data_IF_983162330338
#
_entry.id   IF_983162330338
#
_cell.length_a   1.000
_cell.length_b   1.000
_cell.length_c   1.000
_cell.angle_alpha   90.00
_cell.angle_beta   90.00
_cell.angle_gamma   90.00
#
_symmetry.space_group_name_H-M   'P 1'
#
loop_
_entity.id
_entity.type
_entity.pdbx_description
1 polymer ?
#
# COMPACT_ATOMS: atom_id res chain seq x y z
N UNK A 1 -31.64 24.33 -37.36
CA UNK A 1 -32.21 25.25 -36.53
C UNK A 1 -32.21 25.59 -35.39
N UNK A 2 -31.38 25.69 -34.48
CA UNK A 2 -31.19 26.21 -32.99
C UNK A 2 -31.78 27.16 -32.42
N UNK A 3 -32.55 27.19 -31.63
CA UNK A 3 -33.70 27.90 -30.96
C UNK A 3 -32.38 28.44 -29.83
N UNK A 4 -31.91 29.98 -30.29
CA UNK A 4 -31.71 30.64 -29.37
C UNK A 4 -32.31 30.80 -28.52
N UNK A 5 -32.08 30.12 -27.04
CA UNK A 5 -33.15 30.70 -25.72
C UNK A 5 -32.09 32.46 -25.93
N UNK A 6 -33.35 33.31 -25.30
CA UNK A 6 -32.14 34.52 -25.17
C UNK A 6 -31.64 34.26 -23.28
N UNK A 7 -31.45 33.59 -22.86
CA UNK A 7 -31.41 32.66 -21.47
C UNK A 7 -30.22 32.60 -21.64
N UNK A 8 -29.74 31.89 -22.44
CA UNK A 8 -28.12 31.39 -22.66
C UNK A 8 -27.22 32.23 -23.19
N UNK A 9 -25.94 32.65 -22.22
CA UNK A 9 -25.29 33.50 -22.50
C UNK A 9 -24.23 33.01 -24.17
N UNK A 10 -24.11 33.92 -24.96
CA UNK A 10 -23.32 33.40 -26.16
C UNK A 10 -21.77 33.22 -25.18
N UNK A 11 -21.25 32.14 -25.85
CA UNK A 11 -19.56 31.74 -25.44
C UNK A 11 -18.80 33.04 -25.15
N UNK A 12 -18.73 33.85 -25.98
CA UNK A 12 -17.77 34.81 -25.96
C UNK A 12 -18.27 35.84 -24.71
N UNK A 13 -20.07 36.16 -24.69
CA UNK A 13 -20.47 36.90 -23.32
C UNK A 13 -19.86 35.59 -21.78
N UNK A 14 -19.23 34.70 -22.04
CA UNK A 14 -19.08 33.49 -20.90
C UNK A 14 -17.79 33.82 -20.63
N UNK A 15 -17.32 34.14 -21.81
CA UNK A 15 -15.25 34.53 -21.52
C UNK A 15 -15.05 35.63 -21.07
N UNK A 16 -16.09 36.97 -21.54
CA UNK A 16 -16.03 38.04 -20.96
C UNK A 16 -16.07 38.03 -19.43
N UNK A 17 -17.41 37.91 -19.17
CA UNK A 17 -17.74 37.54 -17.54
C UNK A 17 -16.92 36.99 -16.59
N UNK A 18 -16.34 36.37 -16.95
CA UNK A 18 -15.77 35.03 -16.22
C UNK A 18 -14.15 35.16 -15.96
N UNK A 19 -13.38 35.89 -17.22
CA UNK A 19 -12.19 36.05 -17.20
C UNK A 19 -11.22 37.45 -17.62
N UNK A 20 -12.10 38.64 -18.05
CA UNK A 20 -11.92 39.51 -18.32
C UNK A 20 -12.47 40.75 -17.20
N UNK A 21 -12.77 40.23 -16.15
CA UNK A 21 -13.00 41.89 -15.44
C UNK A 21 -11.91 42.10 -14.74
N UNK A 22 -11.89 43.27 -15.12
CA UNK A 22 -10.86 44.41 -15.00
C UNK A 22 -10.65 44.66 -12.99
N UNK A 23 -11.62 43.99 -12.38
CA UNK A 23 -11.34 44.11 -10.47
C UNK A 23 -10.64 43.04 -9.66
N UNK A 24 -10.85 41.68 -10.62
CA UNK A 24 -10.13 40.74 -10.20
C UNK A 24 -8.66 40.88 -10.21
N UNK A 25 -7.59 40.49 -9.25
CA UNK A 25 -6.44 40.41 -9.78
C UNK A 25 -5.69 39.13 -10.35
N UNK A 26 -5.01 39.45 -10.80
CA UNK A 26 -3.96 38.70 -11.86
C UNK A 26 -4.20 37.48 -12.02
N UNK A 27 -3.73 37.03 -10.61
CA UNK A 27 -3.56 35.68 -10.06
C UNK A 27 -4.93 35.08 -9.96
N UNK A 28 -6.02 35.58 -9.58
CA UNK A 28 -7.07 34.75 -9.77
C UNK A 28 -8.22 34.70 -10.19
N UNK A 29 -7.76 36.02 -11.37
CA UNK A 29 -8.20 35.41 -12.84
C UNK A 29 -7.57 34.61 -13.41
N UNK A 30 -6.46 34.06 -13.79
CA UNK A 30 -5.64 33.12 -13.98
C UNK A 30 -6.11 31.87 -13.63
N UNK A 31 -6.63 32.01 -12.09
CA UNK A 31 -7.45 30.58 -11.80
C UNK A 31 -9.11 30.52 -12.08
N UNK A 32 -9.98 31.07 -11.87
CA UNK A 32 -11.16 31.33 -12.62
C UNK A 32 -10.87 30.77 -14.08
N UNK A 33 -10.03 31.82 -14.87
CA UNK A 33 -9.78 31.56 -16.12
C UNK A 33 -9.77 29.51 -16.32
N UNK A 34 -8.65 29.17 -15.70
CA UNK A 34 -8.17 27.73 -15.61
C UNK A 34 -9.63 27.09 -15.46
N UNK A 35 -10.26 27.73 -14.21
CA UNK A 35 -11.99 26.74 -13.75
C UNK A 35 -12.89 26.89 -14.68
N UNK A 36 -13.07 27.62 -15.29
CA UNK A 36 -14.05 27.66 -16.41
C UNK A 36 -13.23 27.03 -17.76
N UNK A 37 -11.94 26.90 -17.76
CA UNK A 37 -11.46 25.80 -19.25
C UNK A 37 -11.97 24.63 -18.93
N UNK A 38 -11.31 24.54 -17.35
CA UNK A 38 -11.54 22.74 -17.13
C UNK A 38 -13.17 22.62 -17.31
N UNK A 39 -14.22 23.06 -16.69
CA UNK A 39 -15.38 23.10 -16.87
C UNK A 39 -15.98 22.79 -18.28
N UNK A 40 -15.36 23.69 -18.85
CA UNK A 40 -15.87 23.50 -21.00
C UNK A 40 -15.34 22.26 -21.26
N UNK A 41 -13.85 21.92 -21.07
CA UNK A 41 -13.40 20.68 -21.56
C UNK A 41 -13.42 19.24 -20.39
N UNK A 42 -14.04 19.60 -19.77
CA UNK A 42 -14.41 18.06 -19.04
C UNK A 42 -15.56 17.09 -19.79
N UNK A 43 -15.66 17.25 -20.42
CA UNK A 43 -17.15 16.64 -21.02
C UNK A 43 -16.62 16.02 -22.26
N UNK A 44 -15.41 16.66 -23.03
CA UNK A 44 -14.41 16.02 -23.96
C UNK A 44 -13.61 15.69 -23.35
N UNK A 45 -13.12 15.72 -22.35
CA UNK A 45 -11.63 15.20 -21.56
C UNK A 45 -12.28 14.00 -21.18
N UNK A 46 -13.39 13.23 -20.54
CA UNK A 46 -14.16 12.43 -19.55
C UNK A 46 -14.12 11.38 -21.07
N UNK A 47 -15.01 11.82 -21.84
CA UNK A 47 -15.12 10.71 -23.37
C UNK A 47 -14.52 10.36 -24.01
N UNK A 48 -13.04 11.13 -23.60
CA UNK A 48 -11.78 10.87 -24.88
C UNK A 48 -11.35 9.55 -23.97
N UNK A 49 -10.94 8.89 -24.76
CA UNK A 49 -10.43 7.20 -24.27
C UNK A 49 -8.79 7.62 -23.80
N UNK A 50 -8.24 8.06 -24.19
CA UNK A 50 -6.75 9.02 -24.24
C UNK A 50 -6.08 10.33 -23.42
N UNK A 51 -7.52 10.70 -22.74
CA UNK A 51 -7.43 11.77 -22.04
C UNK A 51 -7.50 11.86 -20.68
N UNK A 52 -7.13 12.30 -19.82
CA UNK A 52 -7.56 12.55 -18.48
C UNK A 52 -7.14 13.50 -17.35
N UNK A 53 -8.01 13.87 -16.35
CA UNK A 53 -7.57 15.15 -15.83
C UNK A 53 -6.42 14.59 -14.48
N UNK A 54 -5.20 15.40 -13.92
CA UNK A 54 -4.82 15.57 -13.31
C UNK A 54 -5.67 15.56 -11.78
N UNK A 55 -5.48 14.47 -11.15
CA UNK A 55 -6.26 14.78 -9.57
C UNK A 55 -4.88 15.50 -8.81
N UNK A 56 -3.94 16.38 -9.21
CA UNK A 56 -2.97 16.71 -8.17
C UNK A 56 -3.47 18.05 -7.47
N UNK A 57 -3.55 18.27 -6.29
CA UNK A 57 -4.39 19.32 -5.99
C UNK A 57 -3.40 20.97 -6.06
N UNK A 58 -2.02 20.14 -6.64
CA UNK A 58 -0.63 21.89 -7.12
C UNK A 58 -1.10 21.76 -8.30
N UNK A 59 -1.77 21.23 -9.28
CA UNK A 59 -2.57 21.36 -10.36
C UNK A 59 -3.42 21.99 -10.46
N UNK A 60 -4.59 22.23 -9.21
CA UNK A 60 -5.88 22.41 -9.27
C UNK A 60 -6.90 22.13 -10.57
N UNK A 61 -6.91 20.82 -11.22
CA UNK A 61 -7.25 20.50 -12.28
C UNK A 61 -7.16 21.16 -13.77
N UNK A 62 -6.04 21.58 -13.69
CA UNK A 62 -6.09 22.13 -15.08
C UNK A 62 -4.85 21.97 -15.98
N UNK A 63 -4.82 20.58 -15.63
CA UNK A 63 -3.93 19.80 -16.68
C UNK A 63 -3.89 18.42 -17.06
N UNK A 64 -4.46 18.47 -18.39
CA UNK A 64 -5.26 17.05 -19.07
C UNK A 64 -3.80 16.00 -19.17
N UNK A 65 -4.00 15.04 -18.84
CA UNK A 65 -2.64 13.70 -19.56
C UNK A 65 -3.10 13.13 -20.70
N UNK A 66 -2.15 13.00 -21.62
CA UNK A 66 -2.79 12.37 -23.11
C UNK A 66 -1.89 11.31 -23.12
N UNK A 67 -2.82 10.44 -23.53
CA UNK A 67 -2.02 8.88 -23.84
C UNK A 67 -1.37 8.52 -24.88
N UNK A 68 -0.40 8.35 -25.60
CA UNK A 68 -0.04 8.41 -26.74
C UNK A 68 -0.77 7.48 -27.89
N UNK A 69 -0.99 7.76 -29.10
CA UNK A 69 -1.77 6.27 -29.72
C UNK A 69 -1.04 5.20 -29.87
N UNK A 70 0.22 4.82 -29.70
CA UNK A 70 0.97 4.03 -30.03
C UNK A 70 1.00 2.82 -28.50
N UNK A 71 0.62 3.46 -27.54
CA UNK A 71 0.43 2.96 -26.11
C UNK A 71 -0.51 2.02 -25.84
N UNK A 72 -0.71 0.81 -25.72
CA UNK A 72 -2.16 -0.13 -25.71
C UNK A 72 -2.49 0.29 -23.88
N UNK A 73 -3.61 0.34 -24.31
CA UNK A 73 -4.28 0.54 -22.69
C UNK A 73 -5.45 -0.27 -22.72
N UNK A 74 -5.22 -0.88 -21.61
CA UNK A 74 -6.32 -1.72 -21.04
C UNK A 74 -7.26 -0.82 -19.99
N UNK A 75 -8.35 -1.05 -20.47
CA UNK A 75 -9.52 -0.08 -19.65
C UNK A 75 -9.98 -0.26 -18.60
N UNK A 76 -9.02 -1.89 -17.88
CA UNK A 76 -9.93 -2.00 -16.47
C UNK A 76 -8.74 -2.37 -15.72
N UNK A 77 -6.89 -2.07 -16.19
CA UNK A 77 -6.06 -2.24 -15.13
C UNK A 77 -5.58 -0.94 -14.88
N UNK A 78 -4.57 -1.14 -13.58
CA UNK A 78 -4.14 0.38 -12.94
C UNK A 78 -3.01 0.79 -14.42
N UNK A 79 -3.22 1.91 -15.02
CA UNK A 79 -2.01 2.72 -16.02
C UNK A 79 -1.61 3.68 -15.51
N UNK A 80 -0.24 3.79 -14.61
CA UNK A 80 0.28 4.65 -13.92
C UNK A 80 0.85 5.67 -14.65
N UNK A 81 0.32 6.61 -14.61
CA UNK A 81 0.81 7.89 -15.13
C UNK A 81 1.40 8.96 -14.37
N UNK A 82 2.56 10.15 -14.25
CA UNK A 82 2.69 10.71 -13.66
C UNK A 82 2.98 12.30 -14.39
N UNK A 83 2.21 13.28 -13.77
CA UNK A 83 1.41 14.57 -13.93
C UNK A 83 3.03 15.51 -14.34
N UNK A 84 3.49 16.04 -15.64
CA UNK A 84 4.45 16.49 -15.51
C UNK A 84 4.15 18.24 -14.71
N UNK A 85 3.40 18.79 -15.02
CA UNK A 85 3.25 20.24 -13.97
C UNK A 85 3.39 19.86 -12.54
N UNK A 86 2.54 18.94 -11.87
CA UNK A 86 2.80 19.13 -10.15
C UNK A 86 3.61 17.77 -9.81
N UNK A 87 3.94 16.72 -10.67
CA UNK A 87 4.62 15.43 -10.49
C UNK A 87 3.99 14.80 -9.85
N UNK A 88 2.57 14.71 -9.65
CA UNK A 88 1.36 13.51 -9.20
C UNK A 88 1.53 12.08 -10.08
N UNK A 89 1.34 11.35 -9.22
CA UNK A 89 1.58 10.08 -9.89
C UNK A 89 -0.03 9.43 -9.42
N UNK A 90 -0.57 9.12 -10.60
CA UNK A 90 -1.96 8.37 -10.66
C UNK A 90 -2.44 7.67 -11.44
N UNK A 91 -3.06 6.44 -11.10
CA UNK A 91 -3.68 5.81 -12.27
C UNK A 91 -5.08 6.69 -13.20
N UNK A 92 -4.26 6.49 -14.91
CA UNK A 92 -5.27 7.22 -15.65
C UNK A 92 -6.40 6.82 -15.71
N UNK A 93 -6.91 5.71 -15.47
CA UNK A 93 -8.57 5.49 -15.35
C UNK A 93 -9.27 5.83 -14.12
N UNK A 94 -8.89 5.58 -13.12
CA UNK A 94 -9.62 6.03 -11.97
C UNK A 94 -9.38 7.20 -11.21
N UNK A 95 -8.28 7.59 -11.27
CA UNK A 95 -7.62 9.17 -10.99
C UNK A 95 -7.12 8.26 -9.07
N UNK A 96 -6.99 7.19 -8.91
CA UNK A 96 -6.41 7.01 -7.87
C UNK A 96 -5.15 7.48 -7.68
N UNK A 97 -4.40 8.41 -6.63
CA UNK A 97 -3.06 8.71 -6.34
C UNK A 97 -2.35 8.04 -5.09
N UNK A 98 -1.43 7.93 -5.36
CA UNK A 98 -0.72 7.27 -3.91
C UNK A 98 -0.77 7.82 -2.49
N UNK A 99 -1.37 9.21 -2.74
CA UNK A 99 -1.96 9.53 -1.19
C UNK A 99 -3.37 9.67 -0.78
N UNK A 100 -4.23 9.49 -2.31
CA UNK A 100 -5.78 9.11 -1.77
C UNK A 100 -5.96 7.96 -1.67
N UNK A 101 -4.74 6.63 -1.70
CA UNK A 101 -4.67 5.93 -0.70
C UNK A 101 -4.65 5.28 0.50
N UNK A 102 -4.09 6.74 1.29
CA UNK A 102 -3.55 6.95 2.37
C UNK A 102 -4.92 7.81 3.35
N UNK A 103 -5.69 8.73 2.06
CA UNK A 103 -6.66 9.02 2.53
C UNK A 103 -7.91 7.99 3.63
N UNK A 104 -8.00 6.97 2.63
CA UNK A 104 -8.58 5.28 3.32
C UNK A 104 -8.13 5.41 4.82
N UNK A 105 -7.09 5.83 5.08
CA UNK A 105 -6.91 6.01 6.98
C UNK A 105 -7.21 6.54 7.45
N UNK A 106 -7.89 8.16 7.22
CA UNK A 106 -8.30 9.20 7.66
C UNK A 106 -9.81 9.00 8.12
N UNK A 107 -10.00 7.24 8.26
CA UNK A 107 -11.16 7.07 8.77
C UNK A 107 -10.54 7.08 10.41
N UNK A 108 -9.64 6.65 10.68
CA UNK A 108 -8.92 6.77 11.79
C UNK A 108 -8.52 8.04 12.24
N UNK A 109 -8.95 9.29 11.93
CA UNK A 109 -8.70 10.60 12.18
C UNK A 109 -9.44 11.37 13.17
N UNK A 110 -9.86 10.48 14.20
CA UNK A 110 -10.34 11.23 15.18
C UNK A 110 -9.84 10.75 16.65
N UNK A 111 -8.70 10.36 16.08
CA UNK A 111 -7.80 10.45 17.72
C UNK A 111 -6.55 10.31 17.23
N UNK A 112 -6.12 11.65 17.01
CA UNK A 112 -4.76 12.26 17.46
C UNK A 112 -4.41 13.52 16.88
N UNK A 113 -5.63 14.21 16.26
CA UNK A 113 -5.27 15.68 15.87
C UNK A 113 -5.03 16.48 17.71
N UNK A 114 -3.63 16.16 18.02
CA UNK A 114 -3.03 16.90 18.84
C UNK A 114 -1.28 16.43 18.44
N UNK A 115 -0.48 16.81 18.27
CA UNK A 115 0.76 16.76 18.31
C UNK A 115 1.62 16.27 16.67
N UNK A 116 1.22 17.06 16.15
CA UNK A 116 2.57 17.49 15.24
C UNK A 116 2.14 18.13 13.93
N UNK A 117 2.57 19.72 14.25
CA UNK A 117 2.48 21.09 13.71
C UNK A 117 4.16 20.57 13.68
N UNK A 118 4.91 20.50 12.43
CA UNK A 118 6.27 20.76 11.81
C UNK A 118 6.18 20.56 10.07
N UNK A 119 5.41 21.62 9.73
CA UNK A 119 5.64 21.20 8.16
C UNK A 119 7.27 21.64 8.07
N UNK A 120 7.83 20.70 7.20
CA UNK A 120 8.90 20.58 6.78
C UNK A 120 9.87 18.93 6.54
N UNK A 121 8.35 18.66 5.87
CA UNK A 121 8.96 17.29 4.97
C UNK A 121 8.79 17.69 3.77
N UNK A 122 9.97 18.12 3.22
CA UNK A 122 9.93 18.41 1.28
C UNK A 122 10.99 17.24 0.92
N UNK A 123 9.77 16.43 0.30
CA UNK A 123 10.15 16.00 -1.37
C UNK A 123 11.71 14.91 -1.08
N UNK A 124 11.23 13.75 -1.75
CA UNK A 124 12.62 13.04 -1.85
C UNK A 124 11.68 11.69 -2.57
N UNK A 125 11.53 12.03 -3.76
CA UNK A 125 10.99 10.69 -4.82
C UNK A 125 11.83 9.79 -4.94
N UNK A 126 11.51 8.40 -4.78
CA UNK A 126 11.69 7.47 -5.38
C UNK A 126 11.05 6.22 -6.35
N UNK A 127 11.53 5.28 -6.92
CA UNK A 127 10.91 4.68 -8.55
C UNK A 127 9.72 3.64 -7.56
N UNK A 128 9.42 3.41 -6.30
CA UNK A 128 8.13 3.11 -6.13
C UNK A 128 7.14 3.59 -5.82
N UNK A 129 6.73 4.37 -6.49
CA UNK A 129 5.52 4.87 -6.88
C UNK A 129 4.96 4.26 -8.44
N UNK A 130 5.37 2.79 -8.74
CA UNK A 130 5.00 2.42 -9.91
C UNK A 130 3.35 1.71 -9.93
N UNK A 131 3.31 1.41 -9.12
CA UNK A 131 2.21 -0.04 -7.99
C UNK A 131 1.33 1.06 -7.19
N UNK A 132 0.41 1.52 -8.24
CA UNK A 132 -0.49 2.33 -7.36
C UNK A 132 -1.75 1.48 -7.04
N UNK A 133 -2.50 0.52 -7.58
CA UNK A 133 -3.03 -0.54 -7.08
C UNK A 133 -3.01 -2.09 -7.58
N UNK A 134 -2.09 -2.16 -8.48
CA UNK A 134 -1.60 -3.76 -8.94
C UNK A 134 -1.44 -4.49 -8.16
N UNK A 135 -2.06 -5.83 -8.07
CA UNK A 135 -2.86 -6.41 -9.13
C UNK A 135 -4.22 -5.55 -9.64
N UNK A 136 -4.86 -5.60 -8.58
CA UNK A 136 -6.21 -5.17 -8.44
C UNK A 136 -6.64 -4.06 -10.01
N UNK A 137 -8.26 -4.49 -10.40
CA UNK A 137 -8.43 -3.68 -11.10
C UNK A 137 -9.29 -2.37 -10.87
N UNK A 138 -9.15 -1.24 -11.62
CA UNK A 138 -9.45 -0.14 -11.37
C UNK A 138 -10.89 -0.48 -10.40
N UNK A 139 -11.99 -1.05 -10.88
CA UNK A 139 -13.59 -1.58 -10.49
C UNK A 139 -13.37 -2.31 -8.94
N UNK A 140 -12.40 -3.21 -9.45
CA UNK A 140 -12.03 -3.73 -8.01
C UNK A 140 -11.84 -2.60 -6.93
N UNK A 141 -11.04 -2.04 -7.20
CA UNK A 141 -10.33 -1.22 -6.03
C UNK A 141 -11.68 -0.10 -5.82
N UNK A 142 -12.36 0.10 -5.93
CA UNK A 142 -13.26 1.42 -6.05
C UNK A 142 -14.59 0.69 -5.22
N UNK A 143 -15.00 -0.51 -5.81
CA UNK A 143 -15.89 -1.25 -5.00
C UNK A 143 -15.17 -1.35 -3.73
N UNK A 144 -14.31 -1.88 -3.96
CA UNK A 144 -13.52 -2.38 -1.91
C UNK A 144 -13.69 -1.18 -1.39
N UNK A 145 -13.41 0.05 -2.13
CA UNK A 145 -13.46 1.66 -1.15
C UNK A 145 -14.36 2.03 -0.91
N UNK A 146 -15.49 1.36 -1.91
CA UNK A 146 -17.15 2.03 -1.75
C UNK A 146 -17.45 1.40 -0.51
N UNK A 147 -17.64 -0.36 -0.22
CA UNK A 147 -17.88 -1.25 0.73
C UNK A 147 -16.97 -0.52 2.18
N UNK A 148 -15.69 -0.32 1.76
CA UNK A 148 -14.87 0.66 3.39
C UNK A 148 -15.86 1.78 3.65
N UNK A 149 -16.14 2.79 2.90
CA UNK A 149 -16.88 3.90 3.24
C UNK A 149 -18.25 3.76 4.01
N UNK A 150 -18.83 2.56 3.21
CA UNK A 150 -20.52 2.48 3.58
C UNK A 150 -20.13 1.58 4.98
N UNK A 151 -19.67 0.52 5.04
CA UNK A 151 -19.17 0.02 6.25
C UNK A 151 -18.15 0.42 7.63
N UNK A 152 -17.89 1.65 7.79
CA UNK A 152 -16.55 2.54 8.23
C UNK A 152 -16.64 2.57 9.57
N UNK A 153 -18.14 2.45 10.15
CA UNK A 153 -18.33 2.57 11.37
C UNK A 153 -17.98 0.89 12.01
N UNK A 154 -18.50 -0.24 11.37
CA UNK A 154 -18.32 -1.63 11.60
C UNK A 154 -16.75 -1.97 11.86
N UNK A 155 -16.06 -1.47 10.04
CA UNK A 155 -14.77 -1.79 10.00
C UNK A 155 -14.17 -1.28 11.76
N UNK A 156 -14.35 -0.14 12.11
CA UNK A 156 -13.76 1.00 12.97
C UNK A 156 -14.04 0.11 14.21
N UNK A 157 -15.06 -0.55 14.42
CA UNK A 157 -15.06 -1.15 15.59
C UNK A 157 -14.83 -2.54 16.14
N UNK A 158 -14.27 -2.97 14.63
CA UNK A 158 -13.51 -4.29 13.98
C UNK A 158 -11.80 -4.11 14.60
N UNK A 159 -11.37 -3.01 14.10
CA UNK A 159 -10.23 -2.43 13.84
C UNK A 159 -9.22 -1.69 14.73
N UNK A 160 -10.45 -1.22 15.92
CA UNK A 160 -9.96 -0.01 17.22
C UNK A 160 -9.87 -1.20 18.19
N UNK A 161 -10.81 -2.58 17.77
CA UNK A 161 -10.35 -3.72 19.12
C UNK A 161 -8.77 -3.33 19.70
N UNK A 162 -8.30 -3.01 21.08
CA UNK A 162 -7.52 -2.57 21.66
C UNK A 162 -6.53 -4.50 21.62
N UNK A 163 -5.38 -4.36 20.80
CA UNK A 163 -4.85 -5.68 20.47
C UNK A 163 -4.32 -6.24 22.27
N UNK A 164 -4.63 -7.24 22.43
CA UNK A 164 -3.71 -7.78 23.68
C UNK A 164 -2.36 -9.39 23.11
N UNK A 165 -1.66 -9.09 23.98
CA UNK A 165 -0.55 -10.67 24.14
C UNK A 165 -1.11 -11.64 24.16
N UNK A 166 -1.61 -12.41 23.31
CA UNK A 166 -2.25 -14.06 23.34
C UNK A 166 -1.65 -14.73 24.80
N UNK A 167 -0.93 -14.20 24.98
CA UNK A 167 0.06 -15.09 26.12
C UNK A 167 -0.18 -14.59 28.16
N UNK A 168 0.03 -13.42 27.73
CA UNK A 168 0.34 -12.33 29.19
C UNK A 168 -1.11 -11.43 28.71
N UNK A 169 -1.68 -11.29 28.25
CA UNK A 169 -3.00 -10.48 28.07
C UNK A 169 -2.01 -8.92 28.30
N UNK A 170 -1.17 -8.22 28.05
CA UNK A 170 -0.43 -6.92 28.27
C UNK A 170 -1.17 -6.09 27.04
N UNK A 171 -1.15 -5.20 27.16
CA UNK A 171 -1.66 -4.18 25.94
C UNK A 171 -0.38 -4.32 24.42
N UNK A 172 -0.99 -4.68 23.51
CA UNK A 172 0.04 -4.38 22.13
C UNK A 172 0.00 -3.58 20.96
N UNK A 173 1.28 -2.31 20.92
CA UNK A 173 1.03 -1.50 19.84
C UNK A 173 2.18 -2.04 18.67
N UNK A 174 1.92 -1.83 17.57
CA UNK A 174 2.48 -2.44 16.74
C UNK A 174 3.71 -0.70 16.29
N UNK A 175 4.86 -1.40 16.33
CA UNK A 175 6.13 -0.48 16.63
C UNK A 175 7.37 -0.67 15.22
N UNK A 176 7.00 -1.75 14.56
CA UNK A 176 7.61 -2.13 13.43
C UNK A 176 6.86 -2.84 12.09
N UNK A 177 7.04 -2.60 10.90
CA UNK A 177 6.19 -3.34 9.70
C UNK A 177 6.25 -4.88 9.84
N UNK A 178 7.38 -5.98 10.21
CA UNK A 178 7.08 -6.95 10.71
C UNK A 178 5.73 -7.57 11.20
N UNK A 179 5.62 -8.92 10.41
CA UNK A 179 3.93 -9.20 11.36
C UNK A 179 4.57 -10.05 12.73
N UNK A 180 6.05 -10.31 12.58
CA UNK A 180 6.48 -10.73 13.17
C UNK A 180 6.15 -10.35 15.01
N UNK A 181 5.73 -10.71 16.05
CA UNK A 181 6.11 -9.62 17.23
C UNK A 181 6.18 -10.57 18.44
N UNK A 182 7.51 -9.45 19.38
CA UNK A 182 8.02 -10.57 20.54
C UNK A 182 7.24 -9.65 21.55
N UNK A 183 6.68 -10.21 22.48
CA UNK A 183 5.66 -9.40 23.72
C UNK A 183 7.03 -8.86 24.68
N UNK A 184 6.98 -7.61 24.90
CA UNK A 184 8.51 -7.04 25.62
C UNK A 184 8.13 -7.70 27.00
N UNK A 185 6.82 -7.88 27.54
CA UNK A 185 6.67 -8.60 29.08
C UNK A 185 6.84 -10.02 29.12
N UNK A 186 6.24 -11.44 28.37
CA UNK A 186 6.55 -12.05 28.32
C UNK A 186 7.66 -13.27 27.56
N UNK A 187 7.91 -12.21 26.49
CA UNK A 187 8.94 -12.67 25.25
C UNK A 187 8.33 -13.40 24.64
N UNK A 188 6.58 -13.84 24.41
CA UNK A 188 5.85 -14.61 23.43
C UNK A 188 5.98 -14.29 21.97
N UNK A 189 6.45 -15.14 21.24
CA UNK A 189 6.46 -14.78 20.06
C UNK A 189 5.18 -15.22 18.85
N UNK A 190 4.59 -14.29 18.45
CA UNK A 190 3.13 -14.50 17.88
C UNK A 190 2.88 -13.44 16.43
N UNK A 191 2.23 -14.13 15.34
CA UNK A 191 1.61 -13.37 14.09
C UNK A 191 0.82 -11.54 14.45
N UNK A 192 0.81 -10.85 14.75
CA UNK A 192 0.33 -9.69 15.04
C UNK A 192 -1.27 -9.71 13.88
N UNK A 193 -1.18 -10.40 12.79
CA UNK A 193 -2.39 -10.36 11.82
C UNK A 193 -3.41 -11.62 12.38
N UNK A 194 -3.01 -12.63 13.14
CA UNK A 194 -3.59 -13.73 13.40
C UNK A 194 -4.09 -14.28 14.52
N UNK A 195 -3.26 -13.28 15.16
CA UNK A 195 -2.13 -13.27 16.93
C UNK A 195 -2.02 -15.15 17.57
N UNK A 196 -1.47 -15.90 16.08
CA UNK A 196 -1.21 -16.89 16.79
C UNK A 196 0.40 -17.43 17.00
N UNK A 197 0.56 -18.70 17.65
CA UNK A 197 1.81 -18.63 17.77
C UNK A 197 2.96 -18.59 16.40
N UNK A 198 4.11 -18.09 16.77
CA UNK A 198 5.30 -17.97 15.54
C UNK A 198 5.50 -19.21 14.98
N UNK A 199 5.87 -20.03 16.12
CA UNK A 199 6.37 -21.34 15.80
C UNK A 199 5.89 -22.10 14.54
N UNK A 200 4.27 -21.91 15.09
CA UNK A 200 2.89 -22.54 14.13
C UNK A 200 3.16 -22.09 12.56
N UNK A 201 3.80 -21.22 12.49
CA UNK A 201 3.92 -20.92 10.98
C UNK A 201 4.93 -21.58 10.42
N UNK A 202 5.51 -22.48 10.71
CA UNK A 202 6.77 -23.25 10.21
C UNK A 202 6.64 -24.31 9.01
N UNK A 203 5.35 -24.71 9.38
CA UNK A 203 4.68 -26.05 8.81
C UNK A 203 4.08 -25.52 6.96
N UNK A 204 4.40 -24.56 6.23
CA UNK A 204 4.38 -24.75 4.77
C UNK A 204 4.50 -23.21 4.39
N UNK A 205 4.55 -21.94 5.25
CA UNK A 205 4.79 -20.51 5.20
C UNK A 205 4.32 -20.02 5.76
N UNK A 206 5.28 -19.39 6.35
CA UNK A 206 5.41 -18.17 7.77
C UNK A 206 4.54 -17.28 8.05
N UNK A 207 3.57 -17.06 6.73
CA UNK A 207 2.88 -15.76 6.77
C UNK A 207 1.77 -16.03 6.36
N UNK A 208 1.16 -17.66 5.71
CA UNK A 208 0.13 -17.98 5.67
C UNK A 208 -0.76 -18.11 6.76
N UNK A 209 -1.82 -17.49 7.14
CA UNK A 209 -2.49 -17.52 8.45
C UNK A 209 -3.47 -18.81 8.49
N UNK A 210 -3.13 -20.26 7.61
CA UNK A 210 -3.87 -21.09 6.91
C UNK A 210 -3.86 -22.22 8.48
N UNK A 211 -3.28 -22.57 9.55
CA UNK A 211 -3.35 -23.10 10.34
C UNK A 211 -3.70 -22.47 11.90
N UNK A 212 -4.95 -21.33 12.02
CA UNK A 212 -4.86 -20.93 13.41
C UNK A 212 -5.91 -22.28 13.80
N UNK A 213 -5.33 -23.28 13.82
CA UNK A 213 -5.59 -24.26 14.80
C UNK A 213 -5.15 -24.27 16.23
N UNK A 214 -5.86 -22.82 17.02
CA UNK A 214 -5.74 -23.47 18.24
C UNK A 214 -4.50 -23.06 18.98
N UNK A 215 -4.20 -22.30 20.12
CA UNK A 215 -4.10 -21.76 21.03
C UNK A 215 -3.98 -20.38 22.00
N UNK A 216 -4.97 -20.42 22.79
CA UNK A 216 -4.97 -19.42 23.70
C UNK A 216 -6.39 -18.36 23.55
N UNK A 217 -7.56 -18.66 23.78
CA UNK A 217 -8.80 -18.48 23.85
C UNK A 217 -8.60 -17.32 24.97
N UNK A 218 -8.78 -15.89 24.70
CA UNK A 218 -9.05 -15.22 25.51
C UNK A 218 -10.51 -13.94 25.01
N UNK A 219 -11.54 -13.56 25.13
CA UNK A 219 -12.66 -12.89 25.23
C UNK A 219 -12.11 -11.46 24.36
N UNK A 220 -10.91 -10.79 24.18
CA UNK A 220 -10.70 -9.28 23.81
C UNK A 220 -10.39 -9.51 22.27
N UNK A 221 -10.13 -10.74 22.04
CA UNK A 221 -9.77 -11.27 20.66
C UNK A 221 -11.06 -11.56 19.73
N UNK A 222 -11.51 -12.05 20.13
CA UNK A 222 -12.80 -13.34 20.17
C UNK A 222 -13.66 -12.37 18.87
N UNK A 223 -13.53 -11.56 18.41
CA UNK A 223 -14.46 -10.61 17.58
C UNK A 223 -13.55 -10.58 16.16
N UNK A 224 -12.24 -11.25 16.06
CA UNK A 224 -11.45 -11.38 14.90
C UNK A 224 -11.25 -12.70 14.71
N UNK A 225 -10.87 -13.45 15.89
CA UNK A 225 -11.59 -15.03 15.81
C UNK A 225 -12.41 -15.75 15.17
N UNK A 226 -13.65 -14.79 15.88
CA UNK A 226 -15.16 -15.35 15.26
C UNK A 226 -15.40 -14.82 13.91
N UNK A 227 -15.25 -14.20 12.78
CA UNK A 227 -15.15 -13.52 11.61
C UNK A 227 -14.41 -14.92 11.22
N UNK A 228 -13.39 -14.67 11.32
CA UNK A 228 -12.39 -16.25 10.72
C UNK A 228 -13.06 -17.31 10.87
N UNK A 229 -13.96 -17.53 11.91
CA UNK A 229 -14.36 -19.04 12.18
C UNK A 229 -15.86 -19.04 11.14
N UNK A 230 -16.22 -18.35 11.22
CA UNK A 230 -18.11 -18.04 11.09
C UNK A 230 -17.91 -17.56 9.16
N UNK A 231 -16.81 -17.27 8.80
CA UNK A 231 -16.92 -16.55 7.38
C UNK A 231 -17.44 -17.22 6.18
N UNK A 232 -17.91 -18.10 6.50
CA UNK A 232 -19.31 -19.09 5.68
C UNK A 232 -20.68 -19.27 6.41
N UNK A 233 -20.54 -18.67 7.58
CA UNK A 233 -21.56 -18.55 8.49
C UNK A 233 -22.63 -17.18 7.93
N UNK A 234 -24.25 -17.80 8.37
CA UNK A 234 -25.13 -16.71 7.99
C UNK A 234 -25.54 -16.82 6.94
N UNK A 235 -26.29 -14.96 6.28
CA UNK A 235 -26.94 -14.93 5.04
C UNK A 235 -25.36 -14.57 3.99
N UNK A 236 -26.25 -13.92 2.87
CA UNK A 236 -25.24 -14.22 1.94
C UNK A 236 -24.81 -12.79 2.17
N UNK A 237 -25.61 -11.87 2.64
CA UNK A 237 -24.67 -10.35 3.25
C UNK A 237 -23.93 -10.54 4.36
N UNK A 238 -24.10 -11.61 5.30
CA UNK A 238 -23.50 -11.55 6.68
C UNK A 238 -21.81 -12.22 5.77
N UNK A 239 -21.82 -13.29 4.69
CA UNK A 239 -20.74 -14.04 4.75
C UNK A 239 -19.53 -12.88 3.80
N UNK A 240 -20.24 -12.38 3.16
CA UNK A 240 -19.75 -11.08 1.91
C UNK A 240 -19.08 -10.03 2.66
N UNK A 241 -19.51 -9.22 3.86
CA UNK A 241 -18.86 -8.80 5.53
C UNK A 241 -18.42 -9.10 5.98
N UNK A 242 -17.67 -10.72 6.17
CA UNK A 242 -17.31 -11.08 6.54
C UNK A 242 -15.58 -11.58 6.42
N UNK A 243 -15.93 -11.45 4.74
CA UNK A 243 -15.24 -12.13 3.72
C UNK A 243 -14.60 -10.80 3.91
N UNK A 244 -15.34 -9.64 3.36
CA UNK A 244 -14.80 -7.95 3.50
C UNK A 244 -13.71 -7.65 4.82
N UNK A 245 -14.16 -7.79 5.72
CA UNK A 245 -13.70 -7.41 6.91
C UNK A 245 -12.29 -7.91 7.21
N UNK A 246 -11.62 -9.65 6.23
CA UNK A 246 -10.88 -9.78 6.62
C UNK A 246 -9.39 -9.44 5.44
N UNK A 247 -10.30 -9.23 4.41
CA UNK A 247 -9.36 -8.78 3.58
C UNK A 247 -8.90 -7.29 3.74
N UNK A 248 -9.93 -6.73 4.03
CA UNK A 248 -9.73 -5.48 4.61
C UNK A 248 -8.66 -4.84 5.69
N UNK A 249 -8.54 -6.19 6.77
CA UNK A 249 -7.55 -5.82 7.71
C UNK A 249 -6.45 -6.31 6.95
N UNK A 250 -5.89 -7.53 6.46
CA UNK A 250 -5.08 -7.55 5.72
C UNK A 250 -4.00 -6.45 4.18
N UNK A 251 -5.57 -6.03 3.85
CA UNK A 251 -5.14 -4.64 3.41
C UNK A 251 -4.38 -3.51 3.76
N UNK A 252 -5.00 -3.45 4.93
CA UNK A 252 -4.94 -2.15 5.84
C UNK A 252 -3.53 -2.15 6.65
N UNK A 253 -3.00 -3.74 7.17
CA UNK A 253 -2.16 -4.06 7.55
C UNK A 253 -0.31 -3.98 6.79
N UNK A 254 -1.05 -4.51 5.32
CA UNK A 254 0.41 -4.28 4.67
C UNK A 254 0.99 -2.56 4.10
N UNK A 255 -0.06 -1.60 4.49
CA UNK A 255 -0.18 -0.32 4.28
C UNK A 255 0.23 -0.01 5.73
N UNK A 256 -0.01 -0.35 6.61
CA UNK A 256 0.41 0.50 8.32
C UNK A 256 2.01 -0.35 8.26
N UNK A 257 2.05 -1.40 7.44
CA UNK A 257 4.01 -1.65 7.69
C UNK A 257 4.36 -1.14 7.02
N UNK A 258 4.12 -0.69 5.24
CA UNK A 258 4.73 0.01 4.87
C UNK A 258 4.92 1.44 5.77
N UNK A 259 4.69 2.39 6.56
CA UNK A 259 4.67 3.22 7.01
C UNK A 259 6.02 3.02 8.01
N UNK A 260 5.68 2.58 8.80
CA UNK A 260 6.71 1.84 9.78
C UNK A 260 8.44 1.54 8.89
N UNK A 261 7.76 0.85 7.80
CA UNK A 261 9.28 0.48 7.64
C UNK A 261 9.89 1.73 6.60
N UNK A 262 9.09 2.84 6.24
CA UNK A 262 9.72 3.98 6.18
C UNK A 262 10.24 4.44 6.96
N UNK A 263 9.40 4.60 7.82
CA UNK A 263 10.26 5.54 9.10
C UNK A 263 11.27 5.25 9.46
N UNK A 264 11.32 3.90 9.63
CA UNK A 264 12.36 2.80 9.94
C UNK A 264 14.01 3.56 8.98
N UNK A 265 13.82 3.25 7.70
CA UNK A 265 14.68 3.31 6.77
C UNK A 265 15.03 4.68 6.85
N UNK A 266 14.34 5.70 6.82
CA UNK A 266 14.65 7.32 6.75
C UNK A 266 15.58 7.57 8.09
N UNK A 267 15.49 7.17 9.56
CA UNK A 267 15.48 7.21 10.49
C UNK A 267 17.42 6.80 9.86
N UNK A 268 17.88 5.40 10.01
CA UNK A 268 19.24 4.72 9.27
C UNK A 268 19.50 5.60 8.09
N UNK A 269 18.87 6.03 7.39
CA UNK A 269 19.28 6.64 6.40
C UNK A 269 20.03 8.25 6.70
N UNK A 270 19.70 8.94 7.47
CA UNK A 270 19.88 9.94 8.37
C UNK A 270 20.79 9.66 9.10
N UNK A 271 21.14 8.80 9.97
CA UNK A 271 22.19 8.39 11.05
C UNK A 271 23.76 7.84 10.22
N UNK A 272 23.24 7.10 9.25
CA UNK A 272 24.24 6.56 7.97
C UNK A 272 24.95 8.20 7.32
N UNK A 273 24.34 8.39 6.68
CA UNK A 273 24.94 10.34 6.31
C UNK A 273 25.56 10.91 6.92
N UNK A 274 25.30 10.92 8.31
CA UNK A 274 25.28 11.83 9.42
C UNK A 274 27.30 10.99 9.69
N UNK A 275 27.71 9.98 9.75
CA UNK A 275 28.96 9.42 10.04
C UNK A 275 29.62 9.46 8.76
N UNK A 276 29.09 9.65 7.71
CA UNK A 276 29.91 10.04 6.35
C UNK A 276 30.75 11.05 6.40
N UNK A 277 30.56 12.19 6.97
CA UNK A 277 30.76 13.78 7.98
C UNK A 277 32.14 13.25 8.77
N UNK A 278 32.57 12.04 9.46
CA UNK A 278 33.40 12.19 10.78
C UNK A 278 34.62 11.18 10.36
N UNK A 279 34.60 10.12 10.22
CA UNK A 279 35.64 9.57 9.88
C UNK A 279 36.36 8.62 8.14
N UNK A 280 37.51 8.41 8.32
CA UNK A 280 38.05 7.76 7.23
C UNK A 280 38.28 6.57 8.01
N UNK A 281 37.22 5.75 8.48
CA UNK A 281 36.53 4.53 8.94
C UNK A 281 36.50 3.35 7.93
N UNK A 282 35.73 3.97 6.83
CA UNK A 282 34.84 3.12 5.89
C UNK A 282 36.18 2.02 4.84
N UNK A 283 37.28 2.91 4.77
CA UNK A 283 38.61 2.44 4.06
C UNK A 283 39.54 1.02 4.35
N UNK A 284 38.66 0.20 5.39
CA UNK A 284 40.21 -0.51 5.78
C UNK A 284 38.93 -1.86 6.03
N UNK A 285 38.12 -2.11 6.02
CA UNK A 285 36.98 -3.31 5.58
C UNK A 285 36.45 -3.50 4.09
N UNK A 286 36.96 -2.12 3.51
CA UNK A 286 36.66 -1.95 1.59
C UNK A 286 35.11 -2.08 1.83
N UNK A 287 34.07 -1.44 2.48
CA UNK A 287 32.61 -1.18 2.57
C UNK A 287 32.82 -0.20 2.36
N UNK A 288 32.19 0.51 1.34
CA UNK A 288 31.73 2.23 1.05
C UNK A 288 30.41 2.34 1.84
N UNK A 289 30.15 3.74 2.26
CA UNK A 289 29.45 4.10 2.84
C UNK A 289 27.84 4.16 1.92
N UNK A 290 28.22 4.91 0.37
CA UNK A 290 27.06 4.65 -0.54
C UNK A 290 27.20 3.33 -0.63
N UNK A 291 27.76 2.33 -0.91
CA UNK A 291 26.99 1.25 -0.96
C UNK A 291 26.01 0.28 -0.02
N UNK A 292 25.83 0.94 1.18
CA UNK A 292 24.98 1.43 2.29
C UNK A 292 23.91 1.80 1.95
N UNK A 293 24.23 3.32 1.66
CA UNK A 293 22.98 3.78 1.53
C UNK A 293 22.08 3.31 0.05
N UNK A 294 23.06 2.63 -1.25
CA UNK A 294 22.51 2.09 -2.31
C UNK A 294 21.55 0.79 -1.92
N UNK A 295 22.05 0.15 -1.00
CA UNK A 295 21.34 -1.13 -0.09
C UNK A 295 20.06 -0.45 0.26
N UNK A 296 20.22 0.37 0.99
CA UNK A 296 18.78 0.97 2.10
C UNK A 296 17.72 1.65 0.82
N UNK A 297 18.38 1.88 0.04
CA UNK A 297 17.01 2.57 -1.27
C UNK A 297 16.81 0.96 -1.67
N UNK A 298 17.18 0.50 -2.50
CA UNK A 298 16.96 -0.86 -2.38
C UNK A 298 15.80 -1.46 -1.85
N UNK A 299 16.60 -1.61 -0.81
CA UNK A 299 15.63 -1.93 0.12
C UNK A 299 14.38 -1.45 0.36
N UNK A 300 14.30 0.12 0.55
CA UNK A 300 12.75 1.31 0.72
C UNK A 300 12.13 0.96 -0.48
N UNK A 301 12.72 0.76 -1.97
CA UNK A 301 11.90 0.58 -3.17
C UNK A 301 11.12 -0.84 -3.02
N UNK A 302 12.27 -1.59 -2.55
CA UNK A 302 11.32 -2.98 -2.60
C UNK A 302 10.56 -3.32 -2.19
N UNK A 303 10.72 -3.03 -0.65
CA UNK A 303 9.76 -3.05 0.50
C UNK A 303 8.25 -2.29 -0.12
N UNK A 304 8.31 -0.94 -0.67
CA UNK A 304 7.24 -0.41 -1.03
C UNK A 304 6.62 -0.66 -2.40
N UNK A 305 7.28 -1.84 -2.98
CA UNK A 305 6.46 -1.93 -4.25
C UNK A 305 5.53 -3.39 -3.36
N UNK A 306 6.21 -4.38 -3.16
CA UNK A 306 5.88 -5.64 -2.46
C UNK A 306 4.86 -5.49 -1.94
N UNK A 307 5.02 -4.94 -0.21
CA UNK A 307 4.08 -4.07 0.47
C UNK A 307 2.56 -3.79 -0.54
N UNK A 308 3.25 -2.85 -1.46
CA UNK A 308 1.46 -1.95 -2.07
C UNK A 308 0.94 -3.46 -3.04
N UNK A 309 1.74 -4.36 -3.69
CA UNK A 309 1.08 -5.69 -4.50
C UNK A 309 0.70 -5.90 -3.22
N UNK A 310 0.95 -6.76 -2.54
CA UNK A 310 0.61 -7.53 -1.66
C UNK A 310 -1.22 -6.64 -0.98
N UNK A 311 -0.96 -5.24 -0.68
CA UNK A 311 -2.15 -5.01 0.23
C UNK A 311 -3.25 -5.23 -1.20
N UNK A 312 -3.22 -4.83 -2.80
CA UNK A 312 -3.88 -4.59 -3.73
C UNK A 312 -4.20 -6.18 -3.71
N UNK A 313 -3.33 -6.49 -3.70
CA UNK A 313 -4.04 -8.23 -3.86
C UNK A 313 -4.97 -8.91 -3.35
N UNK A 314 -5.38 -8.13 -1.87
CA UNK A 314 -6.52 -8.55 -0.92
C UNK A 314 -7.95 -8.02 -1.45
N UNK A 315 -7.50 -6.73 -2.07
CA UNK A 315 -8.38 -5.74 -3.32
C UNK A 315 -9.35 -7.23 -4.04
N UNK A 316 -8.43 -7.44 -5.16
CA UNK A 316 -8.56 -8.28 -5.95
C UNK A 316 -9.22 -9.87 -5.61
N UNK A 317 -8.59 -10.64 -4.33
CA UNK A 317 -9.06 -11.71 -3.82
C UNK A 317 -10.12 -11.68 -3.66
N UNK A 318 -10.84 -10.37 -2.76
CA UNK A 318 -11.93 -10.21 -1.84
C UNK A 318 -13.04 -9.84 -3.43
N UNK A 319 -12.98 -9.47 -4.67
CA UNK A 319 -13.83 -9.36 -5.58
C UNK A 319 -14.04 -10.10 -6.84
N UNK A 320 -12.78 -10.81 -6.76
CA UNK A 320 -13.16 -12.19 -7.73
C UNK A 320 -13.82 -13.54 -6.28
N UNK A 321 -13.63 -13.31 -5.08
CA UNK A 321 -14.60 -14.04 -4.32
C UNK A 321 -13.53 -15.34 -4.45
N UNK A 322 -12.14 -15.33 -4.68
CA UNK A 322 -11.17 -16.20 -4.26
C UNK A 322 -11.09 -16.89 -2.90
N UNK A 323 -11.44 -18.29 -2.73
CA UNK A 323 -11.31 -18.55 -1.23
C UNK A 323 -10.00 -19.00 -1.01
N UNK A 324 -9.68 -18.66 -0.13
CA UNK A 324 -8.01 -19.02 0.83
C UNK A 324 -8.67 -20.58 1.55
N UNK A 325 -8.67 -21.63 0.43
CA UNK A 325 -8.52 -22.81 0.91
C UNK A 325 -7.98 -23.29 2.46
N UNK A 326 -8.80 -23.71 3.48
CA UNK A 326 -8.10 -24.79 4.84
C UNK A 326 -7.77 -25.90 4.18
N UNK A 327 -6.54 -26.72 4.84
CA UNK A 327 -5.92 -27.92 3.93
C UNK A 327 -7.15 -28.67 4.13
N UNK A 328 -7.77 -29.32 3.07
CA UNK A 328 -8.14 -30.95 2.71
C UNK A 328 -7.03 -31.21 3.22
N UNK A 329 -6.28 -32.47 3.94
CA UNK A 329 -5.08 -33.25 3.95
C UNK A 329 -5.48 -34.12 3.02
N UNK A 330 -4.15 -34.04 2.12
CA UNK A 330 -3.40 -34.51 1.41
C UNK A 330 -2.30 -34.55 0.98
N UNK A 331 -1.07 -35.18 1.38
CA UNK A 331 0.20 -34.87 0.95
C UNK A 331 0.06 -35.00 -0.79
N UNK A 332 0.88 -34.09 -1.07
CA UNK A 332 1.67 -34.56 -2.82
C UNK A 332 2.61 -33.05 -3.08
N UNK A 333 3.83 -33.16 -2.88
CA UNK A 333 5.54 -32.95 -3.86
C UNK A 333 4.85 -31.83 -4.81
N UNK A 334 5.69 -30.71 -4.60
CA UNK A 334 6.33 -29.57 -5.77
C UNK A 334 6.25 -30.18 -6.71
N UNK A 335 4.59 -30.59 -7.53
CA UNK A 335 4.99 -30.54 -9.27
C UNK A 335 3.36 -29.42 -9.01
N UNK A 336 3.83 -28.25 -10.19
CA UNK A 336 3.10 -27.70 -10.80
C UNK A 336 1.82 -27.57 -11.38
N UNK A 337 1.67 -29.41 -11.85
CA UNK A 337 0.70 -29.49 -12.80
C UNK A 337 -0.52 -29.98 -11.78
N UNK A 338 -1.88 -29.02 -11.99
CA UNK A 338 -2.68 -29.68 -11.66
C UNK A 338 -3.53 -28.39 -10.77
N UNK A 339 -2.67 -27.17 -9.87
CA UNK A 339 -3.87 -26.75 -9.66
C UNK A 339 -4.33 -25.60 -10.49
N UNK A 340 -5.40 -25.24 -9.87
CA UNK A 340 -6.20 -24.35 -10.53
C UNK A 340 -5.13 -22.50 -10.52
N UNK A 341 -5.79 -21.80 -11.57
CA UNK A 341 -5.32 -20.49 -11.49
C UNK A 341 -5.52 -19.74 -10.05
N UNK A 342 -6.40 -20.39 -9.47
CA UNK A 342 -6.56 -19.56 -8.21
C UNK A 342 -5.43 -19.82 -7.14
N UNK A 343 -5.55 -20.80 -6.75
CA UNK A 343 -4.41 -21.74 -6.20
C UNK A 343 -3.32 -21.35 -6.32
N UNK A 344 -2.51 -21.47 -7.75
CA UNK A 344 -1.30 -20.51 -8.22
C UNK A 344 -1.04 -19.08 -7.68
N UNK A 345 -2.28 -18.65 -7.89
CA UNK A 345 -1.96 -17.15 -7.14
C UNK A 345 -2.01 -16.93 -5.77
N UNK A 346 -2.60 -17.67 -4.97
CA UNK A 346 -2.59 -17.66 -3.35
C UNK A 346 -1.03 -18.42 -2.99
N UNK A 347 -0.79 -19.61 -3.78
CA UNK A 347 0.60 -19.75 -3.57
C UNK A 347 1.67 -18.93 -3.79
N UNK A 348 1.85 -18.46 -4.91
CA UNK A 348 2.89 -17.51 -5.29
C UNK A 348 2.51 -16.15 -4.31
N UNK A 349 1.57 -15.41 -3.92
CA UNK A 349 1.05 -14.13 -3.42
C UNK A 349 1.79 -14.59 -1.81
N UNK A 350 1.81 -15.92 -0.97
CA UNK A 350 2.29 -16.18 -0.04
C UNK A 350 3.58 -16.23 0.05
N UNK A 351 4.02 -16.87 -0.88
CA UNK A 351 5.78 -16.49 -1.30
C UNK A 351 6.28 -14.86 -1.48
N UNK A 352 5.60 -14.43 -1.90
CA UNK A 352 5.93 -13.24 -1.76
C UNK A 352 5.55 -12.09 -0.33
N UNK A 353 4.74 -12.52 0.26
CA UNK A 353 4.28 -12.38 1.61
C UNK A 353 5.61 -12.77 2.26
N UNK A 354 6.03 -13.77 2.45
CA UNK A 354 7.02 -14.23 3.28
C UNK A 354 8.12 -13.71 3.11
N UNK A 355 8.85 -13.51 1.63
CA UNK A 355 9.91 -12.97 1.52
C UNK A 355 9.84 -11.04 1.75
N UNK A 356 8.67 -10.53 1.65
CA UNK A 356 8.30 -9.14 2.27
C UNK A 356 8.74 -8.91 3.61
N UNK A 357 8.22 -9.92 4.43
CA UNK A 357 7.73 -10.26 5.45
C UNK A 357 9.41 -10.07 6.58
N UNK A 358 10.07 -11.09 5.74
CA UNK A 358 11.45 -11.32 6.15
C UNK A 358 12.32 -10.42 5.77
N UNK A 359 12.48 -9.38 4.79
CA UNK A 359 13.12 -8.36 4.39
C UNK A 359 12.76 -7.03 5.64
N UNK A 360 11.31 -7.00 6.02
CA UNK A 360 11.30 -5.92 7.02
C UNK A 360 11.92 -6.60 8.21
N UNK A 361 12.04 -7.90 8.68
CA UNK A 361 12.95 -8.61 9.68
C UNK A 361 14.20 -7.89 9.36
N UNK A 362 14.96 -7.87 8.38
CA UNK A 362 16.13 -7.72 8.20
C UNK A 362 16.08 -6.09 8.52
N UNK A 363 15.53 -5.40 8.12
CA UNK A 363 15.44 -4.14 8.15
C UNK A 363 15.73 -3.78 9.48
N UNK A 364 14.50 -4.33 10.13
CA UNK A 364 14.72 -4.28 12.09
C UNK A 364 16.38 -4.16 12.63
N UNK A 365 16.84 -5.33 11.87
CA UNK A 365 18.30 -6.16 12.08
C UNK A 365 19.09 -4.69 11.87
N UNK A 366 19.04 -4.51 10.24
CA UNK A 366 19.78 -3.30 10.42
C UNK A 366 19.32 -2.08 10.84
N UNK A 367 18.52 -1.51 11.74
CA UNK A 367 18.05 -0.55 12.11
C UNK A 367 18.51 -0.56 14.14
N UNK A 368 18.43 -1.73 14.13
CA UNK A 368 19.12 -2.02 15.98
C UNK A 368 19.83 -2.06 16.22
N UNK A 369 20.62 -3.13 15.48
CA UNK A 369 22.67 -2.51 15.32
C UNK A 369 22.89 -1.61 15.33
N UNK A 370 24.57 -1.49 15.92
CA UNK A 370 25.19 -0.34 16.36
C UNK A 370 25.38 0.08 14.49
N UNK A 371 25.37 1.35 14.37
CA UNK A 371 25.75 1.69 12.58
C UNK A 371 27.16 1.67 12.51
N UNK A 372 27.75 1.82 13.64
CA UNK A 372 29.58 1.07 13.12
C UNK A 372 29.27 -0.37 12.79
N UNK A 373 28.94 -1.12 13.87
CA UNK A 373 28.76 -2.79 13.57
C UNK A 373 28.41 -3.00 11.98
N UNK A 374 27.15 -2.26 11.35
CA UNK A 374 26.80 -2.25 10.51
C UNK A 374 27.51 -2.23 9.31
N UNK A 375 28.28 -1.20 9.15
CA UNK A 375 29.44 -0.57 8.07
C UNK A 375 31.09 -1.45 8.37
N UNK A 376 31.60 -2.30 9.83
CA UNK A 376 32.64 -2.44 10.16
C UNK A 376 32.39 -4.71 9.72
N UNK A 377 31.73 -4.66 10.57
CA UNK A 377 31.38 -5.80 10.70
C UNK A 377 30.47 -6.87 10.16
N UNK A 378 29.22 -5.69 9.66
CA UNK A 378 27.56 -7.02 9.40
C UNK A 378 27.52 -7.51 7.62
N UNK A 379 29.12 -7.92 7.26
CA UNK A 379 29.28 -8.49 6.06
C UNK A 379 28.34 -9.51 5.44
N UNK A 380 27.96 -10.19 6.50
CA UNK A 380 26.82 -11.28 6.56
C UNK A 380 25.75 -10.88 6.04
N UNK A 381 25.17 -9.79 7.30
CA UNK A 381 23.98 -9.21 7.39
C UNK A 381 23.50 -8.16 5.86
N UNK A 382 24.21 -7.39 5.38
CA UNK A 382 24.30 -7.04 3.78
C UNK A 382 24.98 -7.82 2.87
N UNK A 383 25.31 -9.09 3.01
CA UNK A 383 25.13 -9.81 1.72
C UNK A 383 23.79 -10.63 1.59
N UNK A 384 23.41 -11.14 2.92
CA UNK A 384 21.52 -11.53 3.01
C UNK A 384 21.08 -10.74 2.77
N UNK A 385 20.77 -9.55 2.80
CA UNK A 385 20.16 -8.41 2.75
C UNK A 385 19.68 -7.85 1.08
N UNK A 386 20.95 -8.36 0.56
CA UNK A 386 21.50 -8.03 -1.12
C UNK A 386 20.37 -9.13 -1.60
N UNK A 387 20.86 -10.39 -1.30
CA UNK A 387 20.23 -11.58 -1.99
C UNK A 387 18.73 -12.17 -1.46
N UNK A 388 18.33 -11.53 -0.51
CA UNK A 388 16.83 -11.65 0.18
C UNK A 388 16.14 -10.04 -1.13
N UNK A 389 17.01 -9.14 -1.70
CA UNK A 389 16.19 -8.35 -1.88
C UNK A 389 15.88 -8.69 -3.24
N UNK A 390 16.78 -9.05 -4.18
CA UNK A 390 16.52 -9.58 -5.53
C UNK A 390 15.50 -11.07 -5.58
N UNK A 391 15.62 -11.67 -4.97
CA UNK A 391 14.62 -12.82 -4.67
C UNK A 391 13.37 -12.69 -4.60
N UNK A 392 13.13 -11.32 -3.68
CA UNK A 392 12.14 -10.57 -3.56
C UNK A 392 11.61 -10.02 -4.52
N UNK A 393 12.43 -8.97 -5.56
CA UNK A 393 12.16 -8.45 -6.83
C UNK A 393 11.71 -9.75 -7.36
N UNK A 394 12.34 -11.10 -8.13
CA UNK A 394 11.47 -12.27 -8.70
C UNK A 394 10.71 -12.69 -8.74
N UNK A 395 9.92 -12.97 -7.11
CA UNK A 395 8.77 -12.85 -7.18
C UNK A 395 7.97 -12.04 -7.57
N UNK A 396 8.03 -10.55 -7.18
CA UNK A 396 7.07 -9.39 -7.68
C UNK A 396 6.89 -9.68 -9.00
N UNK A 397 7.77 -9.91 -9.68
CA UNK A 397 7.55 -9.80 -11.78
C UNK A 397 6.67 -11.10 -11.75
N UNK A 398 7.15 -12.80 -11.03
CA UNK A 398 6.55 -13.32 -10.73
C UNK A 398 4.99 -13.45 -10.79
N UNK A 399 4.42 -12.93 -9.65
CA UNK A 399 2.93 -12.56 -9.17
C UNK A 399 2.43 -11.59 -9.84
N UNK A 400 3.08 -10.30 -10.62
CA UNK A 400 2.45 -9.34 -11.38
C UNK A 400 2.28 -9.97 -13.09
N UNK A 401 3.03 -11.29 -13.10
CA UNK A 401 2.22 -11.93 -14.52
C UNK A 401 1.26 -13.00 -14.01
N UNK A 402 1.60 -13.47 -13.07
CA UNK A 402 -0.26 -14.37 -13.14
C UNK A 402 -1.41 -13.35 -12.51
N UNK A 403 -1.30 -12.08 -12.57
CA UNK A 403 -2.01 -11.25 -11.98
C UNK A 403 -2.67 -10.30 -13.61
N UNK A 404 -1.77 -10.55 -14.61
CA UNK A 404 -1.85 -9.96 -16.06
C UNK A 404 -2.24 -10.77 -16.57
#
# INVERSE_FOLDING_TARGET
MTADCPCLLSFQAIHTLLVEDPALPPAERDNKQKQVLTAYLDPYVRRHKRLTWCPGEACQGGSVISIPAQVSLSTERCTGVVCRQCHTRFCFHCEATSERLRALDSMRGQVDTAKNNNSNEEQEESMADVVLHTPSRCQSLRSFQLHANNDGASLYAILSTSLYCPSCKTRITRTTGCNHMTCSQCRYEFCYVCLGKWSEHANGNYYSCANAGGAGSNTANRFLEMNLKNINEGTPAEQKLNRFVINYKKYSSHLDSLQLDRRALRRRVKEVRTLQFNTDVAAREGVSVQSVLDLLDSLDRTLQVSRKILANSYVEIFELNIVEFGSNNNNDSANNEGRSVDELILFRKGLLESETEYLSKLLRSLVTEDVYEVVLGAGNLITETKQKITKTQENIKIVLADWS
#
